data_IF_470275254057
#
_entry.id   IF_470275254057
#
_cell.length_a   1.000
_cell.length_b   1.000
_cell.length_c   1.000
_cell.angle_alpha   90.00
_cell.angle_beta   90.00
_cell.angle_gamma   90.00
#
_symmetry.space_group_name_H-M   'P 1'
#
loop_
_entity.id
_entity.type
_entity.pdbx_description
1 polymer ?
#
# COMPACT_ATOMS: atom_id res chain seq x y z
N UNK A 1 20.24 -8.62 0.36
CA UNK A 1 19.21 -7.93 1.16
C UNK A 1 20.01 -7.46 2.46
N UNK A 2 19.81 -6.36 3.03
CA UNK A 2 20.21 -5.44 4.13
C UNK A 2 19.42 -6.10 5.48
N UNK A 3 19.92 -6.13 6.63
CA UNK A 3 19.25 -6.27 7.65
C UNK A 3 18.14 -5.50 8.09
N UNK A 4 18.42 -4.22 8.45
CA UNK A 4 17.27 -3.47 7.98
C UNK A 4 16.12 -3.48 6.78
N UNK A 5 16.11 -3.40 5.31
CA UNK A 5 15.09 -4.23 4.63
C UNK A 5 14.56 -5.79 5.54
N UNK A 6 15.66 -6.39 5.33
CA UNK A 6 14.79 -7.98 6.21
C UNK A 6 13.60 -7.72 7.51
N UNK A 7 14.02 -7.00 8.34
CA UNK A 7 13.04 -6.13 9.55
C UNK A 7 12.02 -5.58 8.36
N UNK A 8 12.24 -4.85 7.82
CA UNK A 8 10.98 -3.66 7.16
C UNK A 8 9.91 -5.17 6.62
N UNK A 9 10.77 -6.38 5.40
CA UNK A 9 9.83 -7.04 4.97
C UNK A 9 9.25 -8.05 5.49
N UNK A 10 9.68 -7.95 6.78
CA UNK A 10 8.95 -8.99 7.89
C UNK A 10 7.74 -8.28 8.73
N UNK A 11 7.99 -7.13 9.24
CA UNK A 11 6.76 -6.18 9.45
C UNK A 11 5.91 -6.20 8.29
N UNK A 12 5.91 -6.24 6.92
CA UNK A 12 4.85 -5.81 6.18
C UNK A 12 4.60 -7.07 6.17
N UNK A 13 5.24 -8.38 6.01
CA UNK A 13 4.56 -9.51 5.94
C UNK A 13 3.17 -10.00 6.54
N UNK A 14 3.61 -9.54 7.83
CA UNK A 14 2.49 -9.03 9.23
C UNK A 14 1.24 -8.33 8.84
N UNK A 15 1.03 -7.49 7.66
CA UNK A 15 -0.06 -6.51 7.29
C UNK A 15 -1.22 -7.49 7.01
N UNK A 16 -2.05 -6.65 7.57
CA UNK A 16 -3.44 -7.00 6.81
C UNK A 16 -4.07 -6.31 5.89
N UNK A 17 -5.20 -5.10 6.97
CA UNK A 17 -5.05 -3.43 6.25
C UNK A 17 -3.68 -2.97 5.98
N UNK A 18 -3.75 -2.42 4.37
CA UNK A 18 -2.90 -1.60 4.12
C UNK A 18 -3.79 -0.14 3.64
N UNK A 19 -3.07 0.38 4.03
CA UNK A 19 -4.20 2.22 4.09
C UNK A 19 -3.51 2.95 2.96
N UNK A 20 -3.90 3.65 1.87
CA UNK A 20 -3.22 4.18 1.25
C UNK A 20 -4.15 6.15 1.53
N UNK A 21 -3.33 6.44 2.15
CA UNK A 21 -4.17 8.37 2.12
C UNK A 21 -3.64 9.21 1.44
N UNK A 22 -4.00 10.26 1.04
CA UNK A 22 -3.89 11.26 0.29
C UNK A 22 -5.35 12.67 0.61
N UNK A 23 -4.94 13.61 0.24
CA UNK A 23 -5.87 14.79 1.05
C UNK A 23 -7.28 14.54 0.48
N UNK A 24 -6.78 14.36 -1.00
CA UNK A 24 -8.25 14.29 -2.02
C UNK A 24 -9.69 12.79 -1.43
N UNK A 25 -8.98 12.54 -0.29
CA UNK A 25 -9.74 11.17 -0.04
C UNK A 25 -9.66 11.36 1.07
N UNK A 26 -9.63 12.29 2.39
CA UNK A 26 -9.68 12.38 3.65
C UNK A 26 -11.20 12.83 4.37
N UNK A 27 -12.07 13.05 3.06
CA UNK A 27 -13.23 14.50 3.26
C UNK A 27 -12.77 15.86 4.29
N UNK A 28 -11.58 16.43 3.77
CA UNK A 28 -10.88 17.65 4.34
C UNK A 28 -10.52 17.32 5.86
N UNK A 29 -9.96 16.24 6.02
CA UNK A 29 -9.31 15.77 7.49
C UNK A 29 -7.77 15.92 6.75
N UNK A 30 -7.18 16.03 7.85
CA UNK A 30 -5.73 16.37 7.85
C UNK A 30 -5.83 14.80 8.01
N UNK A 31 -4.83 14.43 6.23
CA UNK A 31 -3.63 13.38 6.66
C UNK A 31 -3.65 12.51 7.41
N UNK A 32 -2.75 13.38 8.59
CA UNK A 32 -2.32 12.68 9.87
C UNK A 32 -3.47 12.78 10.93
N UNK A 33 -4.43 12.79 10.63
CA UNK A 33 -5.35 12.71 11.84
C UNK A 33 -6.13 11.15 10.84
N UNK A 34 -6.27 10.69 9.73
CA UNK A 34 -6.89 9.91 9.81
C UNK A 34 -5.50 8.48 9.77
N UNK A 35 -4.52 8.83 9.55
CA UNK A 35 -3.50 8.12 10.00
C UNK A 35 -3.96 7.72 11.25
N UNK A 36 -3.94 8.61 12.35
CA UNK A 36 -3.44 8.41 13.68
C UNK A 36 -4.77 7.82 14.16
N UNK A 37 -6.19 8.03 13.32
CA UNK A 37 -7.49 7.28 13.89
C UNK A 37 -7.43 5.97 13.28
N UNK A 38 -6.77 5.67 11.76
CA UNK A 38 -6.36 4.22 11.35
C UNK A 38 -5.47 3.13 12.31
N UNK A 39 -4.37 3.74 12.77
CA UNK A 39 -3.62 3.11 13.60
C UNK A 39 -4.16 2.93 14.49
N UNK A 40 -4.95 3.61 15.73
CA UNK A 40 -6.00 3.56 16.78
C UNK A 40 -7.15 2.01 16.55
N UNK A 41 -7.32 2.25 14.96
CA UNK A 41 -8.17 0.94 14.75
C UNK A 41 -7.20 0.01 14.22
N UNK A 42 -6.15 -0.53 14.20
CA UNK A 42 -5.23 -1.20 14.48
C UNK A 42 -4.57 -1.57 12.70
N UNK A 43 -4.67 -0.38 12.08
CA UNK A 43 -4.03 -0.14 10.72
C UNK A 43 -2.09 -0.23 11.31
N UNK A 44 -1.45 -0.81 10.59
CA UNK A 44 -0.28 -1.03 10.72
C UNK A 44 0.92 -0.81 9.19
N UNK A 45 0.46 -0.85 8.57
CA UNK A 45 0.98 -0.05 6.90
C UNK A 45 0.03 0.75 6.33
N UNK A 46 0.89 2.13 5.74
CA UNK A 46 0.56 3.39 5.28
C UNK A 46 0.66 3.40 3.87
N UNK A 47 0.44 3.84 3.40
CA UNK A 47 1.40 4.87 1.74
C UNK A 47 0.36 6.32 1.94
N UNK A 48 2.06 7.09 1.90
CA UNK A 48 0.83 8.47 1.60
C UNK A 48 1.03 8.66 0.47
N UNK A 49 0.24 8.91 -0.59
CA UNK A 49 -0.05 9.16 -2.15
C UNK A 49 -0.68 10.69 -2.35
N UNK A 50 0.06 11.20 -2.52
CA UNK A 50 -0.94 12.97 -3.39
C UNK A 50 0.01 13.02 -4.36
N UNK A 51 -0.66 13.26 -5.20
CA UNK A 51 -0.57 13.64 -6.54
C UNK A 51 -0.42 15.29 -7.21
N UNK A 52 -0.98 16.18 -6.14
CA UNK A 52 -0.88 17.87 -6.74
C UNK A 52 -0.27 18.18 -5.91
N UNK A 53 0.86 18.30 -5.39
CA UNK A 53 1.69 18.69 -4.35
C UNK A 53 3.06 18.73 -4.70
N UNK A 54 3.92 19.83 -5.10
CA UNK A 54 4.99 20.13 -5.39
C UNK A 54 6.38 19.13 -4.49
N UNK A 55 6.95 18.95 -5.38
CA UNK A 55 7.75 18.25 -4.80
C UNK A 55 8.39 18.47 -2.91
N UNK A 56 8.66 20.15 -3.24
CA UNK A 56 8.76 20.63 -1.59
C UNK A 56 7.67 20.51 -0.61
N UNK A 57 6.67 20.65 -1.64
CA UNK A 57 4.84 20.31 -0.31
C UNK A 57 5.19 18.69 0.06
N UNK A 58 5.53 17.88 -0.85
CA UNK A 58 5.17 16.65 -0.33
C UNK A 58 6.42 16.03 0.52
N UNK A 59 7.55 16.51 0.07
CA UNK A 59 8.63 16.68 1.33
C UNK A 59 8.37 16.93 2.50
N UNK A 60 7.83 17.93 2.58
CA UNK A 60 7.87 18.55 4.02
C UNK A 60 6.52 17.93 4.80
N UNK A 61 5.29 17.38 4.11
CA UNK A 61 4.05 16.62 4.27
C UNK A 61 4.43 15.09 4.98
N UNK A 62 5.44 14.44 3.62
CA UNK A 62 6.26 13.22 3.93
C UNK A 62 7.52 12.88 5.34
N UNK A 63 8.06 14.36 5.90
CA UNK A 63 8.44 14.66 6.95
C UNK A 63 7.65 14.09 8.31
N UNK A 64 6.41 15.02 8.05
CA UNK A 64 5.53 14.90 9.38
C UNK A 64 4.85 13.63 9.30
N UNK A 65 4.62 13.07 8.06
CA UNK A 65 3.96 12.15 8.30
C UNK A 65 4.76 10.56 8.67
N UNK A 66 6.24 10.98 8.25
CA UNK A 66 6.91 9.93 8.83
C UNK A 66 7.40 9.58 10.68
N UNK A 67 7.21 10.89 10.88
CA UNK A 67 7.30 11.12 12.47
C UNK A 67 6.19 10.55 12.89
N UNK A 68 4.82 10.76 12.41
CA UNK A 68 3.53 10.45 13.04
C UNK A 68 3.93 8.66 12.74
N UNK A 69 4.19 8.20 11.58
CA UNK A 69 4.41 6.61 11.58
C UNK A 69 5.33 6.62 13.08
N UNK A 70 6.27 7.13 13.06
CA UNK A 70 7.34 6.27 13.77
C UNK A 70 6.58 6.42 15.19
N UNK A 71 6.19 7.35 16.13
CA UNK A 71 5.12 7.24 17.27
C UNK A 71 3.84 6.67 17.42
N UNK A 72 3.39 6.36 16.17
CA UNK A 72 2.43 5.03 16.25
C UNK A 72 2.84 4.02 15.58
N UNK A 73 3.91 3.36 15.47
CA UNK A 73 4.26 2.06 15.05
C UNK A 73 3.89 1.56 14.23
N UNK A 74 3.93 2.20 12.90
CA UNK A 74 3.55 2.08 11.85
C UNK A 74 4.48 2.39 10.45
N UNK A 75 4.33 1.44 9.57
CA UNK A 75 5.13 0.77 8.66
C UNK A 75 4.80 2.29 7.81
N UNK A 76 5.76 3.44 7.17
CA UNK A 76 5.56 4.37 6.13
C UNK A 76 5.46 3.43 4.88
N UNK A 77 4.55 4.00 3.99
CA UNK A 77 5.18 3.50 2.51
C UNK A 77 5.39 4.60 1.62
N UNK A 78 6.09 5.59 0.96
CA UNK A 78 6.06 6.43 0.08
C UNK A 78 5.53 6.02 -1.14
N UNK A 79 4.52 6.57 -2.02
CA UNK A 79 4.10 6.76 -3.13
C UNK A 79 4.95 7.16 -4.47
N UNK A 80 5.34 6.65 -5.42
CA UNK A 80 6.48 6.96 -6.35
C UNK A 80 7.47 7.10 -6.30
N UNK A 81 7.89 8.31 -5.29
CA UNK A 81 8.52 9.12 -4.91
C UNK A 81 10.16 8.40 -4.49
N UNK A 82 10.77 7.94 -5.20
CA UNK A 82 12.23 6.84 -4.02
C UNK A 82 13.23 8.06 -3.45
N UNK A 83 13.33 9.44 -4.06
CA UNK A 83 14.04 10.41 -3.41
C UNK A 83 13.36 10.91 -2.35
N UNK A 84 12.04 11.19 -2.06
CA UNK A 84 11.27 11.83 -1.15
C UNK A 84 11.37 10.82 0.22
N UNK A 85 11.16 8.94 -0.41
CA UNK A 85 11.40 7.81 0.16
C UNK A 85 12.65 8.02 1.03
N UNK A 86 14.30 8.29 0.59
CA UNK A 86 15.24 8.41 1.20
C UNK A 86 15.35 9.66 2.34
N UNK A 87 15.01 10.85 1.49
CA UNK A 87 15.17 11.69 1.86
C UNK A 87 13.69 11.97 3.98
N UNK A 88 13.06 11.72 3.90
CA UNK A 88 12.71 11.10 4.91
C UNK A 88 13.06 10.06 5.66
N UNK A 89 13.17 9.21 5.00
CA UNK A 89 13.47 8.06 6.02
C UNK A 89 12.41 7.08 6.03
N UNK A 90 11.37 6.85 5.08
CA UNK A 90 10.60 5.99 4.59
C UNK A 90 10.69 4.50 4.81
N UNK A 91 10.08 3.58 4.89
CA UNK A 91 10.32 2.34 5.15
C UNK A 91 10.38 1.77 3.80
N UNK A 92 9.15 1.83 2.90
CA UNK A 92 9.58 1.60 1.55
C UNK A 92 8.67 2.74 0.69
N UNK A 93 8.60 2.13 -0.47
CA UNK A 93 8.23 2.81 -2.06
C UNK A 93 7.43 2.20 -2.64
N UNK A 94 6.48 2.32 -3.19
CA UNK A 94 5.36 1.44 -4.18
C UNK A 94 5.55 2.17 -5.39
N UNK A 95 5.93 1.71 -6.22
CA UNK A 95 6.03 1.85 -7.98
C UNK A 95 5.37 1.67 -8.87
N UNK A 96 4.50 2.25 -9.63
CA UNK A 96 3.75 2.19 -10.72
C UNK A 96 4.27 1.82 -11.97
N UNK A 97 3.67 1.22 -12.77
CA UNK A 97 4.51 0.77 -14.26
C UNK A 97 4.83 1.47 -15.30
N UNK A 98 4.93 2.98 -14.97
CA UNK A 98 5.50 4.26 -15.26
C UNK A 98 6.16 4.52 -14.50
N UNK A 99 6.91 4.65 -13.48
CA UNK A 99 7.56 4.97 -12.60
C UNK A 99 9.04 4.79 -12.72
N UNK A 100 9.96 5.09 -11.89
CA UNK A 100 11.26 4.34 -11.85
C UNK A 100 11.51 2.76 -11.95
N UNK A 101 12.20 2.15 -12.68
CA UNK A 101 12.00 0.92 -12.80
C UNK A 101 12.99 0.14 -10.99
N UNK A 102 12.37 -0.85 -10.80
CA UNK A 102 12.77 -1.67 -9.46
C UNK A 102 14.16 -1.81 -9.67
N UNK A 103 14.87 -1.88 -10.76
CA UNK A 103 16.45 -1.99 -10.36
C UNK A 103 17.13 -1.07 -10.29
N UNK A 104 17.08 0.52 -10.91
CA UNK A 104 17.36 1.64 -10.48
C UNK A 104 16.92 2.03 -8.68
N UNK A 105 15.67 1.54 -8.81
CA UNK A 105 14.99 2.00 -7.24
C UNK A 105 16.45 1.36 -6.17
N UNK A 106 16.33 -0.13 -6.46
CA UNK A 106 17.33 -0.63 -5.46
C UNK A 106 18.32 -0.48 -5.56
N UNK A 107 18.70 -0.11 -6.72
CA UNK A 107 20.03 0.61 -6.75
C UNK A 107 21.15 1.67 -5.81
N UNK A 108 19.57 2.41 -5.56
CA UNK A 108 19.88 3.97 -4.82
C UNK A 108 19.64 3.80 -3.27
N UNK A 109 18.33 2.79 -3.20
CA UNK A 109 17.80 2.63 -1.98
C UNK A 109 17.67 1.21 -1.10
N UNK A 110 18.40 0.55 -0.75
CA UNK A 110 19.14 -0.59 -0.94
C UNK A 110 18.07 -1.71 0.30
N UNK A 111 17.79 -0.57 1.22
CA UNK A 111 17.35 -0.40 2.53
C UNK A 111 15.63 -0.39 2.44
N UNK A 112 15.18 -0.09 1.75
CA UNK A 112 13.58 0.10 1.32
C UNK A 112 12.91 -1.08 1.12
N UNK A 113 11.85 -1.17 1.39
CA UNK A 113 11.32 -2.27 0.75
C UNK A 113 10.37 -1.74 -0.57
N UNK A 114 10.47 -2.65 -1.84
CA UNK A 114 9.76 -2.00 -2.68
C UNK A 114 8.46 -2.58 -3.48
N UNK A 115 7.54 -2.21 -3.21
CA UNK A 115 6.24 -2.60 -3.95
C UNK A 115 6.06 -2.19 -5.46
N UNK A 116 5.66 -2.93 -6.31
CA UNK A 116 4.87 -3.00 -7.85
C UNK A 116 3.54 -3.05 -8.17
N UNK A 117 3.09 -2.02 -8.69
CA UNK A 117 1.87 -2.06 -9.13
C UNK A 117 1.91 -3.02 -10.40
N UNK A 118 0.85 -3.81 -10.44
CA UNK A 118 0.81 -5.21 -11.20
C UNK A 118 -0.63 -5.64 -11.40
N UNK A 119 -1.00 -5.77 -13.35
CA UNK A 119 -2.30 -6.10 -13.94
C UNK A 119 -2.25 -7.35 -14.42
N UNK A 120 -1.44 -8.28 -14.21
CA UNK A 120 -1.62 -9.40 -14.70
C UNK A 120 -0.47 -10.37 -13.96
N UNK A 121 -0.82 -11.73 -13.98
CA UNK A 121 0.20 -12.74 -13.24
C UNK A 121 1.73 -12.56 -13.89
N UNK A 122 1.92 -12.36 -14.94
CA UNK A 122 3.25 -12.31 -15.56
C UNK A 122 3.65 -10.62 -15.21
N UNK A 123 3.03 -9.73 -14.43
CA UNK A 123 3.72 -8.67 -14.46
C UNK A 123 4.10 -8.98 -12.74
N UNK A 124 3.35 -9.68 -12.55
CA UNK A 124 3.94 -10.05 -10.74
C UNK A 124 5.15 -10.85 -10.65
N UNK A 125 5.16 -11.78 -11.20
CA UNK A 125 6.30 -12.59 -11.39
C UNK A 125 7.80 -11.80 -12.15
N UNK A 126 7.41 -11.30 -12.71
CA UNK A 126 8.44 -9.79 -13.65
C UNK A 126 8.99 -9.37 -12.42
N UNK A 127 8.12 -8.58 -11.90
CA UNK A 127 8.65 -8.07 -10.82
C UNK A 127 8.95 -8.56 -9.21
N UNK A 128 8.90 -9.58 -9.48
CA UNK A 128 9.26 -10.71 -8.31
C UNK A 128 10.79 -11.00 -8.55
N UNK A 129 10.60 -11.03 -10.20
CA UNK A 129 12.38 -11.64 -10.29
C UNK A 129 13.24 -10.26 -10.05
N UNK A 130 12.68 -9.24 -10.61
CA UNK A 130 13.19 -7.89 -10.49
C UNK A 130 13.57 -7.53 -9.18
N UNK A 131 13.38 -8.43 -8.54
CA UNK A 131 13.40 -7.85 -6.49
C UNK A 131 12.53 -7.36 -5.77
N UNK A 132 11.42 -7.41 -6.34
CA UNK A 132 10.24 -6.67 -5.49
C UNK A 132 10.42 -7.33 -4.24
N UNK A 133 9.69 -6.54 -3.15
CA UNK A 133 9.57 -6.98 -1.86
C UNK A 133 8.21 -7.68 -1.58
N UNK A 134 7.09 -6.80 -2.46
CA UNK A 134 5.86 -7.12 -2.63
C UNK A 134 5.09 -6.78 -3.82
N UNK A 135 3.88 -7.29 -4.36
CA UNK A 135 3.07 -6.77 -5.58
C UNK A 135 2.07 -6.07 -5.33
N UNK A 136 1.39 -5.70 -5.60
CA UNK A 136 -0.28 -5.22 -5.96
C UNK A 136 -1.01 -5.75 -6.84
N UNK A 137 -1.81 -6.67 -6.60
CA UNK A 137 -2.60 -7.01 -7.89
C UNK A 137 -3.99 -6.42 -7.73
N UNK A 138 -3.99 -5.14 -9.09
CA UNK A 138 -5.32 -4.26 -9.55
C UNK A 138 -5.16 -3.79 -10.40
N UNK A 139 -6.88 -3.27 -10.18
CA UNK A 139 -7.69 -3.30 -9.97
C UNK A 139 -8.86 -4.26 -9.65
N UNK A 140 -8.62 -4.93 -8.77
CA UNK A 140 -9.92 -6.54 -8.40
C UNK A 140 -11.22 -6.09 -8.66
N UNK A 141 -11.60 -4.78 -8.53
CA UNK A 141 -13.31 -4.46 -8.62
C UNK A 141 -13.30 -3.20 -9.10
N UNK A 142 -14.42 -2.52 -9.70
CA UNK A 142 -14.66 -1.18 -10.16
C UNK A 142 -13.64 -0.19 -9.10
N UNK A 143 -13.49 0.69 -9.47
CA UNK A 143 -13.08 1.83 -8.84
C UNK A 143 -12.88 3.42 -9.45
N UNK A 144 -13.44 3.92 -8.49
CA UNK A 144 -12.99 5.42 -8.94
C UNK A 144 -11.84 6.31 -8.54
N UNK A 145 -11.30 5.57 -7.33
CA UNK A 145 -10.00 6.43 -6.67
C UNK A 145 -8.93 7.18 -7.59
N UNK A 146 -8.91 6.11 -8.60
CA UNK A 146 -7.50 6.06 -9.66
C UNK A 146 -8.06 5.91 -10.84
N UNK A 147 -8.03 7.42 -11.73
CA UNK A 147 -8.13 6.95 -13.35
C UNK A 147 -7.16 6.38 -14.46
N UNK A 148 -7.52 4.92 -14.37
CA UNK A 148 -7.12 4.27 -14.95
C UNK A 148 -7.63 3.23 -16.08
N UNK A 149 -6.81 3.12 -17.38
CA UNK A 149 -7.31 2.45 -18.94
C UNK A 149 -7.73 0.92 -17.81
N UNK A 150 -6.87 0.09 -16.98
CA UNK A 150 -6.96 -1.52 -16.95
C UNK A 150 -8.19 -1.47 -15.87
N UNK A 151 -9.08 -2.48 -16.88
CA UNK A 151 -10.21 -2.90 -16.64
C UNK A 151 -10.33 -3.98 -15.08
N UNK A 152 -11.30 -3.72 -14.17
CA UNK A 152 -11.39 -4.50 -13.54
C UNK A 152 -10.74 -6.56 -13.62
N UNK A 153 -9.90 -7.06 -12.90
CA UNK A 153 -9.05 -8.38 -12.77
C UNK A 153 -10.03 -9.08 -13.10
N UNK A 154 -10.82 -9.00 -11.48
CA UNK A 154 -11.90 -9.95 -10.61
C UNK A 154 -10.98 -10.79 -9.75
N UNK A 155 -11.53 -11.66 -9.11
CA UNK A 155 -11.08 -13.04 -8.35
C UNK A 155 -9.47 -13.96 -8.72
N UNK A 156 -10.26 -13.79 -10.17
CA UNK A 156 -8.92 -15.18 -10.56
C UNK A 156 -7.66 -14.83 -10.65
N UNK A 157 -7.40 -13.35 -10.80
CA UNK A 157 -6.02 -13.19 -11.27
C UNK A 157 -5.45 -13.84 -9.52
N UNK A 158 -6.02 -13.45 -8.19
CA UNK A 158 -5.59 -13.93 -6.87
C UNK A 158 -5.04 -15.03 -6.94
N UNK A 159 -6.32 -16.17 -7.33
CA UNK A 159 -5.96 -17.61 -7.26
C UNK A 159 -5.05 -18.21 -8.28
N UNK A 160 -4.78 -17.52 -9.39
CA UNK A 160 -3.65 -17.93 -10.49
C UNK A 160 -2.40 -16.94 -10.47
N UNK A 161 -2.22 -16.15 -9.41
CA UNK A 161 -0.90 -15.32 -9.18
C UNK A 161 -0.71 -16.30 -7.31
N UNK A 162 -1.15 -16.42 -6.31
CA UNK A 162 -1.23 -17.19 -5.32
C UNK A 162 -0.42 -17.92 -5.25
N UNK A 163 -0.01 -19.30 -6.23
CA UNK A 163 0.61 -20.53 -6.10
C UNK A 163 1.96 -20.35 -6.74
N UNK A 164 1.86 -19.09 -7.16
CA UNK A 164 3.17 -18.41 -8.34
C UNK A 164 4.41 -17.70 -7.45
N UNK A 165 3.30 -16.74 -6.61
CA UNK A 165 4.24 -15.48 -6.24
C UNK A 165 5.03 -16.32 -4.41
N UNK A 166 6.02 -16.16 -4.41
CA UNK A 166 7.13 -16.46 -3.52
C UNK A 166 6.84 -15.01 -2.33
N UNK A 167 7.00 -13.99 -2.92
CA UNK A 167 6.79 -12.94 -2.20
C UNK A 167 5.18 -12.28 -1.97
N UNK A 168 5.12 -11.56 -0.88
CA UNK A 168 3.85 -10.79 -0.08
C UNK A 168 3.05 -10.25 -1.11
N UNK A 169 1.93 -10.34 -1.81
CA UNK A 169 1.31 -9.73 -2.95
C UNK A 169 -0.35 -8.82 -1.74
N UNK A 170 -0.55 -7.95 -2.26
CA UNK A 170 -1.76 -6.89 -2.21
C UNK A 170 -2.86 -7.23 -3.01
N UNK A 171 -3.82 -6.97 -2.92
CA UNK A 171 -4.98 -6.73 -4.01
C UNK A 171 -5.54 -5.35 -3.33
N UNK A 172 -6.03 -4.68 -4.54
CA UNK A 172 -6.16 -2.92 -4.43
C UNK A 172 -7.70 -2.77 -5.62
N UNK A 173 -8.22 -1.92 -5.58
CA UNK A 173 -9.41 -1.54 -6.42
C UNK A 173 -10.63 -2.11 -6.00
N UNK A 174 -11.65 -1.21 -5.54
CA UNK A 174 -13.19 -1.30 -5.19
C UNK A 174 -13.18 -2.05 -4.03
N UNK A 175 -12.36 -2.20 -3.05
CA UNK A 175 -11.94 -2.83 -1.86
C UNK A 175 -12.73 -2.32 -1.03
N UNK A 176 -13.76 -2.82 -0.43
CA UNK A 176 -14.91 -2.72 0.31
C UNK A 176 -15.33 -3.73 1.22
N UNK A 177 -15.68 -3.49 2.67
CA UNK A 177 -16.09 -4.42 3.94
C UNK A 177 -16.90 -5.48 3.31
N UNK A 178 -17.70 -5.71 2.31
CA UNK A 178 -18.82 -6.61 1.86
C UNK A 178 -18.33 -7.24 1.12
N UNK A 179 -16.84 -7.17 0.31
CA UNK A 179 -16.85 -8.16 -0.65
C UNK A 179 -15.14 -8.62 -0.08
N UNK A 180 -14.77 -8.26 1.32
CA UNK A 180 -13.75 -8.86 1.97
C UNK A 180 -13.76 -10.45 2.13
N UNK A 181 -14.78 -11.06 2.15
CA UNK A 181 -14.74 -12.74 2.38
C UNK A 181 -14.23 -13.47 0.95
N UNK A 182 -14.67 -12.94 -0.22
CA UNK A 182 -14.81 -13.37 -1.26
C UNK A 182 -12.80 -13.30 -1.52
N UNK A 183 -12.56 -12.06 -1.17
CA UNK A 183 -11.21 -12.18 -1.47
C UNK A 183 -9.97 -12.97 -0.31
N UNK A 184 -10.06 -13.28 0.57
CA UNK A 184 -10.11 -13.84 1.72
C UNK A 184 -10.62 -15.50 1.15
N UNK A 185 -11.58 -15.95 0.59
CA UNK A 185 -11.81 -17.19 -0.02
C UNK A 185 -10.65 -17.04 -1.46
N UNK A 186 -10.39 -16.13 -2.10
CA UNK A 186 -9.64 -16.22 -3.71
C UNK A 186 -8.23 -16.36 -3.22
N UNK A 187 -7.83 -15.84 -1.72
CA UNK A 187 -6.78 -16.29 -1.25
C UNK A 187 -5.66 -14.90 -0.67
N UNK A 188 -6.24 -13.79 -0.97
CA UNK A 188 -5.90 -12.70 -0.78
C UNK A 188 -5.43 -12.63 1.26
N UNK A 189 -4.69 -11.92 1.20
CA UNK A 189 -4.14 -12.03 3.31
C UNK A 189 -4.44 -10.42 3.47
N UNK A 190 -3.27 -9.18 2.50
CA UNK A 190 -3.18 -8.23 2.58
C UNK A 190 -4.11 -7.11 1.71
N UNK A 191 -5.15 -6.80 2.29
CA UNK A 191 -6.22 -5.91 1.49
C UNK A 191 -6.02 -3.70 1.68
N UNK A 192 -5.42 -3.95 0.07
CA UNK A 192 -5.08 -2.47 0.36
C UNK A 192 -6.61 -1.27 -0.13
N UNK A 193 -6.12 -0.36 0.34
CA UNK A 193 -7.48 0.36 0.25
C UNK A 193 -7.36 2.37 0.34
N UNK A 194 -8.52 2.78 -0.19
CA UNK A 194 -8.45 4.33 0.19
C UNK A 194 -9.89 4.83 0.80
N UNK A 195 -10.81 4.77 0.01
CA UNK A 195 -12.27 5.35 0.75
C UNK A 195 -12.57 4.51 1.21
N UNK A 196 -12.53 3.28 1.02
CA UNK A 196 -13.45 2.45 2.44
C UNK A 196 -12.90 3.22 3.63
N UNK A 197 -11.52 3.44 4.30
CA UNK A 197 -11.46 3.99 5.31
C UNK A 197 -10.78 5.54 5.87
N UNK A 198 -10.58 5.89 4.72
CA UNK A 198 -10.22 7.27 4.81
C UNK A 198 -11.32 8.14 4.66
N UNK A 199 -12.92 7.59 4.27
CA UNK A 199 -13.97 8.48 3.94
C UNK A 199 -14.88 7.74 5.15
N UNK A 200 -14.56 6.90 5.95
CA UNK A 200 -15.62 6.34 7.09
C UNK A 200 -15.75 7.91 7.74
N UNK A 201 -16.84 7.65 8.90
CA UNK A 201 -17.15 8.85 9.54
C UNK A 201 -16.16 8.99 11.17
N UNK A 202 -16.29 7.29 11.42
CA UNK A 202 -14.83 6.48 11.90
C UNK A 202 -14.13 5.74 11.66
N UNK A 203 -13.48 6.21 11.00
CA UNK A 203 -11.99 5.56 10.67
C UNK A 203 -11.42 3.99 11.69
N UNK A 204 -11.14 4.91 12.84
CA UNK A 204 -10.84 3.74 13.84
C UNK A 204 -11.75 2.71 14.14
N UNK A 205 -13.18 3.02 14.36
CA UNK A 205 -14.39 2.02 14.29
C UNK A 205 -14.40 0.91 13.07
N UNK A 206 -14.45 1.62 11.93
CA UNK A 206 -14.24 1.18 10.77
C UNK A 206 -12.76 0.10 10.11
N UNK A 207 -11.41 0.80 10.88
CA UNK A 207 -10.44 -0.43 10.65
C UNK A 207 -10.85 -1.55 11.61
N UNK A 208 -11.38 -1.33 13.01
CA UNK A 208 -11.25 -2.40 13.87
C UNK A 208 -12.64 -3.58 13.57
N UNK A 209 -14.02 -2.82 12.53
CA UNK A 209 -15.05 -3.92 12.06
C UNK A 209 -13.81 -4.50 10.82
N UNK A 210 -13.29 -4.14 10.29
CA UNK A 210 -13.30 -4.71 8.86
C UNK A 210 -11.97 -5.70 8.94
N UNK A 211 -10.99 -5.45 10.57
CA UNK A 211 -10.09 -6.22 10.67
C UNK A 211 -10.27 -7.29 11.74
N UNK A 212 -11.73 -7.72 11.73
CA UNK A 212 -12.24 -8.39 12.60
C UNK A 212 -13.00 -9.46 11.65
N UNK A 213 -13.06 -9.20 10.41
CA UNK A 213 -13.11 -10.41 9.33
C UNK A 213 -12.06 -11.35 9.10
N UNK A 214 -10.91 -10.93 9.52
CA UNK A 214 -9.38 -12.01 9.40
C UNK A 214 -9.87 -13.20 10.81
N UNK A 215 -9.75 -14.34 9.95
CA UNK A 215 -10.14 -15.40 10.54
C UNK A 215 -8.87 -15.80 10.49
#
# INVERSE_FOLDING_TARGET
MTDLRKQRAERFRNTDLYLVIGHEFTNGRSVLDVLAAAADGGVRTVQLREKNLSGKELTLLAEKFRRKCEELGVLMIMNDHVDIALAVGADGVHLGQDDMSLEFARAIAPDLILGRSTHSVEQALEAQAQDADYVNLGPIFPTQTKNTPVKPLGLDIIRAAKPKLAIPFTVMGGVKEHNMPQLFDAGARILAMVTELTQAEDVAAKARAMRALWK
#
